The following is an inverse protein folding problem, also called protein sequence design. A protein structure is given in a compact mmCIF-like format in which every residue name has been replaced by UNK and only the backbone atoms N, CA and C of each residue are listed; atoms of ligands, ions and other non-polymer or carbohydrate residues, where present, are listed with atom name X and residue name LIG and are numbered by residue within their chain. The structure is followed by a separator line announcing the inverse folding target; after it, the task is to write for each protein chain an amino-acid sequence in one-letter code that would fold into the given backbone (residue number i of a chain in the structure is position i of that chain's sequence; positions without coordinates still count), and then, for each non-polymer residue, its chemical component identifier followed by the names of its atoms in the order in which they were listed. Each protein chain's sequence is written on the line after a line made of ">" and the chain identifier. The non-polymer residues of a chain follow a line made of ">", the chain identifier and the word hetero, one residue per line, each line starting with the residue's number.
data_IF_657293875425
#
_entry.id   IF_657293875425
#
_cell.length_a   1.000
_cell.length_b   1.000
_cell.length_c   1.000
_cell.angle_alpha   90.00
_cell.angle_beta   90.00
_cell.angle_gamma   90.00
#
_symmetry.space_group_name_H-M   'P 1'
#
loop_
_entity.id
_entity.type
_entity.pdbx_description
1 polymer ?
#
# COMPACT_ATOMS: atom_id res chain seq x y z
N UNK A 1 2.45 18.01 23.79
CA UNK A 1 1.46 17.70 22.20
C UNK A 1 2.46 18.45 21.10
N UNK A 2 3.18 17.58 20.50
CA UNK A 2 4.09 18.01 19.42
C UNK A 2 3.75 18.13 18.02
N UNK A 3 3.84 19.59 17.57
CA UNK A 3 3.45 19.91 16.16
C UNK A 3 4.24 19.52 15.22
N UNK A 4 3.93 18.46 14.30
CA UNK A 4 4.81 18.12 13.40
C UNK A 4 4.50 18.56 12.09
N UNK A 5 4.82 19.80 11.63
CA UNK A 5 4.10 20.13 10.61
C UNK A 5 5.25 19.45 9.26
N UNK A 6 3.99 18.49 9.02
CA UNK A 6 4.68 18.09 7.57
C UNK A 6 4.19 18.72 6.37
N UNK A 7 5.09 19.69 5.30
CA UNK A 7 5.05 20.66 4.26
C UNK A 7 4.71 19.55 3.19
N UNK A 8 3.43 18.64 2.81
CA UNK A 8 3.04 18.40 1.63
C UNK A 8 1.22 18.13 1.98
N UNK A 9 0.48 18.13 1.06
CA UNK A 9 -0.90 17.52 1.21
C UNK A 9 -0.42 16.42 1.35
N UNK A 10 -0.94 16.12 3.09
CA UNK A 10 -1.02 14.59 3.65
C UNK A 10 -2.29 14.31 2.29
N UNK A 11 -2.82 12.81 1.91
CA UNK A 11 -3.93 12.56 1.50
C UNK A 11 -5.02 12.76 2.49
N UNK A 12 -6.20 13.23 2.63
CA UNK A 12 -6.89 13.31 3.84
C UNK A 12 -6.55 12.40 4.08
N UNK A 13 -6.40 11.97 5.40
CA UNK A 13 -6.59 10.29 6.03
C UNK A 13 -7.84 10.51 6.94
N UNK A 14 -8.76 11.81 6.93
CA UNK A 14 -10.25 11.72 7.22
C UNK A 14 -11.23 12.56 5.80
N UNK A 15 -10.67 12.23 5.19
CA UNK A 15 -11.65 12.46 3.57
C UNK A 15 -12.37 11.25 3.03
N UNK A 16 -13.55 10.96 2.84
CA UNK A 16 -14.41 10.17 2.58
C UNK A 16 -13.39 9.17 1.46
N UNK A 17 -13.49 7.74 1.42
CA UNK A 17 -12.81 6.93 0.98
C UNK A 17 -10.86 7.08 1.51
N UNK A 18 -10.60 7.43 2.30
CA UNK A 18 -9.36 7.42 2.89
C UNK A 18 -8.81 6.42 3.55
N UNK A 19 -7.75 5.55 2.88
CA UNK A 19 -7.41 4.42 3.73
C UNK A 19 -6.50 4.15 4.19
N UNK A 20 -6.20 5.18 5.51
CA UNK A 20 -5.41 5.48 6.50
C UNK A 20 -5.16 4.63 7.41
N UNK A 21 -3.78 3.88 8.26
CA UNK A 21 -3.75 2.98 9.32
C UNK A 21 -4.57 1.33 9.31
N UNK A 22 -4.86 0.82 8.38
CA UNK A 22 -6.03 -0.27 8.16
C UNK A 22 -5.98 -1.29 6.60
N UNK A 23 -5.23 -2.19 6.23
CA UNK A 23 -4.95 -2.65 5.27
C UNK A 23 -6.57 -3.22 4.51
N UNK A 24 -7.37 -1.91 4.02
CA UNK A 24 -8.64 -2.38 3.71
C UNK A 24 -8.55 -2.03 2.15
N UNK A 25 -9.33 -2.63 1.26
CA UNK A 25 -9.82 -1.99 0.09
C UNK A 25 -10.71 -1.54 -0.45
N UNK A 26 -11.64 -0.67 -0.78
CA UNK A 26 -12.27 -0.15 -1.18
C UNK A 26 -13.16 0.18 -2.63
N UNK A 27 -13.60 -0.40 -3.03
CA UNK A 27 -14.68 -0.61 -4.25
C UNK A 27 -14.76 0.43 -4.73
N UNK A 28 -14.99 0.71 -6.00
CA UNK A 28 -15.57 1.40 -7.00
C UNK A 28 -16.91 2.41 -6.39
N UNK A 29 -17.86 1.11 -5.80
CA UNK A 29 -19.55 0.89 -5.07
C UNK A 29 -19.27 2.21 -3.93
N UNK A 30 -18.00 1.97 -3.37
CA UNK A 30 -17.96 2.58 -1.80
C UNK A 30 -17.57 1.35 -0.70
N UNK A 31 -18.08 0.52 -1.27
CA UNK A 31 -18.06 -1.16 0.23
C UNK A 31 -16.38 -1.41 0.25
N UNK A 32 -16.10 -1.32 1.89
CA UNK A 32 -14.56 -1.99 2.22
C UNK A 32 -14.61 -3.71 1.99
N UNK A 33 -13.34 -4.19 1.82
CA UNK A 33 -12.73 -5.71 1.42
C UNK A 33 -11.77 -5.50 2.14
N UNK A 34 -11.86 -6.49 3.52
CA UNK A 34 -10.44 -6.86 3.76
C UNK A 34 -9.75 -8.23 3.02
N UNK A 35 -8.23 -7.85 3.31
CA UNK A 35 -7.88 -9.32 2.03
C UNK A 35 -6.82 -9.84 3.46
N UNK A 36 -6.74 -11.06 3.29
CA UNK A 36 -5.80 -11.48 4.38
C UNK A 36 -5.41 -13.28 3.78
N UNK A 37 -5.73 -12.71 2.40
CA UNK A 37 -5.54 -14.82 2.38
C UNK A 37 -4.02 -15.01 1.21
N UNK A 38 -3.49 -14.44 1.27
CA UNK A 38 -2.13 -15.10 0.45
C UNK A 38 -0.77 -13.94 0.59
N UNK A 39 0.26 -14.59 1.49
CA UNK A 39 1.65 -14.16 1.90
C UNK A 39 2.17 -14.27 0.38
N UNK A 40 3.03 -13.27 0.35
CA UNK A 40 3.92 -12.85 -0.51
C UNK A 40 3.60 -13.11 -1.84
N UNK A 41 1.99 -13.07 -2.30
CA UNK A 41 1.70 -12.85 -3.50
C UNK A 41 1.57 -11.93 -4.48
N UNK A 42 1.46 -12.11 -5.71
CA UNK A 42 1.21 -10.68 -6.32
C UNK A 42 -0.30 -10.64 -7.43
N UNK A 43 -1.00 -9.48 -7.18
CA UNK A 43 -2.84 -9.59 -7.22
C UNK A 43 -2.76 -8.15 -8.17
N UNK A 44 -3.59 -9.18 -9.23
CA UNK A 44 -4.27 -7.70 -9.84
C UNK A 44 -5.57 -7.23 -8.79
N UNK A 45 -5.37 -5.83 -8.82
CA UNK A 45 -6.21 -4.82 -8.12
C UNK A 45 -7.29 -4.42 -8.98
N UNK A 46 -7.05 -4.14 -10.27
CA UNK A 46 -7.51 -3.63 -11.43
C UNK A 46 -7.15 -3.43 -12.61
N UNK A 47 -8.22 -3.72 -13.95
CA UNK A 47 -7.85 -4.22 -15.08
C UNK A 47 -8.64 -3.61 -16.14
N UNK A 48 -8.31 -3.61 -17.20
CA UNK A 48 -8.65 -3.46 -18.51
C UNK A 48 -7.81 -3.41 -19.10
N UNK A 49 -8.27 -3.67 -20.74
CA UNK A 49 -7.44 -4.36 -22.09
C UNK A 49 -6.22 -2.92 -22.27
N UNK A 50 -6.30 -2.19 -21.43
CA UNK A 50 -5.02 -0.89 -21.72
C UNK A 50 -3.88 -0.66 -20.60
N UNK A 51 -4.95 -0.99 -19.32
CA UNK A 51 -4.07 -0.62 -18.03
C UNK A 51 -4.07 -1.84 -16.89
N UNK A 52 -3.40 -1.66 -16.10
CA UNK A 52 -3.26 -2.69 -15.19
C UNK A 52 -2.45 -2.31 -14.04
N UNK A 53 -3.08 -2.52 -12.53
CA UNK A 53 -2.12 -2.54 -11.62
C UNK A 53 -2.19 -3.67 -10.41
N UNK A 54 -1.21 -3.91 -10.22
CA UNK A 54 -0.93 -4.92 -9.66
C UNK A 54 -0.24 -4.71 -8.46
N UNK A 55 -0.59 -5.10 -7.43
CA UNK A 55 0.05 -5.10 -5.80
C UNK A 55 0.71 -6.61 -5.54
N UNK A 56 1.83 -6.32 -4.84
CA UNK A 56 2.72 -7.78 -4.09
C UNK A 56 2.44 -7.24 -2.51
N UNK A 57 1.88 -8.38 -2.34
CA UNK A 57 1.61 -8.55 -0.79
C UNK A 57 2.58 -9.27 0.27
N UNK A 58 2.82 -8.33 1.36
CA UNK A 58 3.66 -8.67 2.56
C UNK A 58 2.85 -9.05 3.46
N UNK A 59 3.01 -10.01 4.67
CA UNK A 59 2.30 -10.06 6.19
C UNK A 59 3.33 -9.27 6.71
N UNK A 60 3.07 -8.39 7.92
CA UNK A 60 3.83 -7.86 8.81
C UNK A 60 2.92 -8.03 10.10
N UNK A 61 3.31 -8.50 11.41
CA UNK A 61 2.75 -8.93 12.34
C UNK A 61 3.33 -7.70 13.18
N UNK A 62 3.28 -7.14 13.89
CA UNK A 62 3.54 -5.98 14.80
C UNK A 62 3.29 -6.52 16.49
N UNK A 63 4.43 -6.25 16.95
CA UNK A 63 4.54 -6.94 18.34
C UNK A 63 3.78 -7.31 19.40
N UNK A 64 2.82 -6.16 19.40
CA UNK A 64 1.40 -6.52 19.98
C UNK A 64 0.03 -6.77 19.66
N UNK A 65 -0.06 -6.96 18.32
CA UNK A 65 -0.95 -7.39 17.79
C UNK A 65 -0.83 -9.35 17.37
N UNK A 66 -1.68 -10.25 17.57
CA UNK A 66 -2.43 -11.33 17.76
C UNK A 66 -2.39 -11.86 15.71
N UNK A 67 -2.61 -11.10 14.96
CA UNK A 67 -2.87 -11.50 14.11
C UNK A 67 -2.26 -10.38 13.00
N UNK A 68 -1.99 -11.38 11.62
CA UNK A 68 -1.02 -10.71 10.78
C UNK A 68 -2.29 -9.82 9.53
N UNK A 69 -1.32 -8.83 9.25
CA UNK A 69 -2.09 -8.10 8.78
C UNK A 69 -0.65 -8.07 7.42
N UNK A 70 -1.78 -8.12 5.93
CA UNK A 70 -1.28 -8.06 4.89
C UNK A 70 -1.41 -6.46 3.89
N UNK A 71 0.09 -6.33 3.90
CA UNK A 71 0.41 -4.62 3.20
C UNK A 71 0.84 -4.90 2.35
N UNK A 72 0.76 -3.80 1.42
CA UNK A 72 0.98 -3.48 0.14
C UNK A 72 2.28 -3.18 0.78
N UNK A 73 3.53 -4.08 0.07
CA UNK A 73 5.14 -3.14 -0.50
C UNK A 73 5.63 -2.88 -1.82
N UNK A 74 5.03 -3.72 -2.83
CA UNK A 74 5.25 -2.89 -4.00
C UNK A 74 3.56 -2.89 -4.67
N UNK A 75 3.78 -1.70 -5.55
CA UNK A 75 2.39 -1.30 -6.45
C UNK A 75 3.19 -1.24 -7.86
N UNK A 76 2.82 -1.74 -9.00
CA UNK A 76 2.56 -1.86 -10.30
C UNK A 76 1.58 -1.18 -11.05
N UNK A 77 1.90 0.34 -12.00
CA UNK A 77 1.30 0.26 -12.87
C UNK A 77 1.62 0.27 -14.33
N UNK A 78 1.27 -0.38 -15.03
CA UNK A 78 1.20 -0.83 -16.29
C UNK A 78 0.09 -0.51 -16.96
N UNK A 79 0.44 0.73 -18.32
CA UNK A 79 -0.22 0.98 -19.30
C UNK A 79 0.08 0.83 -20.85
N UNK A 80 -0.07 0.03 -21.52
CA UNK A 80 0.15 -0.35 -22.85
C UNK A 80 1.20 -1.12 -22.52
N UNK A 81 2.04 -0.65 -23.30
CA UNK A 81 3.78 -1.33 -23.10
C UNK A 81 4.43 -0.63 -22.10
N UNK A 82 4.08 0.17 -21.17
CA UNK A 82 5.07 0.66 -20.02
C UNK A 82 4.59 0.22 -19.06
N UNK A 83 5.58 0.74 -17.76
CA UNK A 83 5.49 -0.13 -16.77
C UNK A 83 5.79 0.68 -15.50
N UNK A 84 5.38 1.04 -14.43
CA UNK A 84 6.47 2.01 -13.15
C UNK A 84 5.83 0.78 -12.18
N UNK A 85 7.18 0.04 -11.25
CA UNK A 85 6.70 -0.32 -10.28
C UNK A 85 7.68 0.97 -8.91
N UNK A 86 6.55 0.76 -7.91
CA UNK A 86 6.79 1.41 -7.11
C UNK A 86 7.15 0.68 -5.62
N UNK A 87 7.99 0.40 -4.41
CA UNK A 87 8.08 -0.42 -4.04
C UNK A 87 9.30 -0.09 -2.93
N UNK A 88 8.94 -0.80 -1.33
CA UNK A 88 9.32 -0.78 -0.90
C UNK A 88 10.98 -1.68 -0.14
N UNK A 89 11.56 -0.74 0.19
CA UNK A 89 12.45 -1.56 0.63
C UNK A 89 12.82 -2.38 2.43
N UNK A 90 12.83 -4.21 2.46
CA UNK A 90 12.77 -4.39 3.48
C UNK A 90 13.78 -4.13 4.53
N UNK A 91 13.37 -3.49 5.44
CA UNK A 91 14.16 -2.83 6.68
C UNK A 91 13.91 -4.11 8.03
N UNK A 92 14.79 -4.11 8.52
CA UNK A 92 14.48 -4.70 10.36
C UNK A 92 14.05 -3.71 11.12
N UNK A 93 14.07 -2.46 11.12
CA UNK A 93 13.69 -1.43 11.46
C UNK A 93 13.50 -0.34 10.60
N UNK A 94 12.73 0.76 11.80
CA UNK A 94 12.06 1.65 10.78
C UNK A 94 13.42 2.96 11.09
N UNK A 95 13.65 3.55 9.65
CA UNK A 95 14.80 4.80 10.11
C UNK A 95 14.27 6.01 9.43
N UNK A 96 13.94 6.88 10.43
CA UNK A 96 12.73 8.18 9.43
C UNK A 96 13.93 9.28 8.30
N UNK A 97 15.53 8.50 8.57
CA UNK A 97 16.78 9.03 7.75
C UNK A 97 16.95 8.68 6.31
N UNK A 98 16.24 7.52 6.73
CA UNK A 98 16.17 6.85 5.02
C UNK A 98 15.05 6.74 3.97
N UNK A 99 15.16 7.51 2.69
CA UNK A 99 14.40 7.00 1.76
C UNK A 99 14.10 5.64 1.43
N UNK A 100 13.04 4.89 1.68
CA UNK A 100 12.52 3.60 1.49
C UNK A 100 12.33 2.83 0.01
N UNK A 101 12.22 4.27 -0.35
CA UNK A 101 11.30 3.75 -1.89
C UNK A 101 12.12 3.87 -3.00
N UNK A 102 11.82 2.75 -3.63
CA UNK A 102 12.51 2.51 -4.55
C UNK A 102 11.44 2.29 -6.06
N UNK A 103 12.18 3.06 -7.40
CA UNK A 103 11.33 3.11 -8.55
C UNK A 103 11.72 2.16 -9.88
N UNK A 104 11.48 1.39 -9.76
CA UNK A 104 11.73 0.14 -11.12
C UNK A 104 11.54 0.74 -12.19
#
# INVERSE_FOLDING_TARGET
>A
MINVACGYQLPNCRGNRSMCYDPRFMGDNGKMFYFHDAKGGDFRLVSDEHFQNNAHFIEWQPARHARDFTWVQALAVIFNTHWLVVSEYHMSAWDDGVNALAVL
#
